data_IF_237668709831
#
_entry.id   IF_237668709831
#
_cell.length_a   1.000
_cell.length_b   1.000
_cell.length_c   1.000
_cell.angle_alpha   90.00
_cell.angle_beta   90.00
_cell.angle_gamma   90.00
#
_symmetry.space_group_name_H-M   'P 1'
#
loop_
_entity.id
_entity.type
_entity.pdbx_description
1 polymer ?
#
# COMPACT_ATOMS: atom_id res chain seq x y z
N UNK A 1 5.46 34.96 16.66
CA UNK A 1 6.13 34.06 15.44
C UNK A 1 5.75 32.94 16.48
N UNK A 2 5.31 31.76 15.73
CA UNK A 2 5.35 30.54 16.05
C UNK A 2 6.05 29.17 14.88
N UNK A 3 7.04 28.46 15.27
CA UNK A 3 8.18 27.83 14.45
C UNK A 3 6.94 26.54 14.51
N UNK A 4 6.79 25.99 13.97
CA UNK A 4 6.38 24.40 14.11
C UNK A 4 7.57 23.46 14.27
N UNK A 5 8.13 22.67 15.46
CA UNK A 5 8.91 22.10 15.94
C UNK A 5 8.97 20.97 15.71
N UNK A 6 8.01 20.05 15.59
CA UNK A 6 7.14 18.82 16.11
C UNK A 6 8.30 17.51 15.68
N UNK A 7 8.65 17.79 14.52
CA UNK A 7 9.41 16.80 13.83
C UNK A 7 10.96 17.66 14.00
N UNK A 8 12.05 16.65 13.91
CA UNK A 8 13.03 17.62 14.31
C UNK A 8 13.67 18.23 12.57
N UNK A 9 13.56 16.98 11.78
CA UNK A 9 13.85 17.39 10.23
C UNK A 9 12.80 18.23 9.39
N UNK A 10 12.12 18.89 9.94
CA UNK A 10 11.12 19.54 9.39
C UNK A 10 10.85 20.75 9.77
N UNK A 11 11.05 21.85 9.56
CA UNK A 11 10.93 23.51 10.28
C UNK A 11 9.71 23.99 9.06
N UNK A 12 8.79 24.57 10.09
CA UNK A 12 7.82 25.68 9.41
C UNK A 12 7.40 26.92 9.67
N UNK A 13 7.25 28.29 9.12
CA UNK A 13 6.59 29.40 9.46
C UNK A 13 5.10 29.11 10.30
N UNK A 14 4.83 28.32 10.41
CA UNK A 14 3.24 28.06 10.35
C UNK A 14 3.15 26.42 10.80
N UNK A 15 2.02 25.94 11.76
CA UNK A 15 1.77 24.46 12.08
C UNK A 15 1.91 23.74 10.50
N UNK A 16 2.77 22.91 10.42
CA UNK A 16 2.67 21.85 9.50
C UNK A 16 1.71 20.90 9.43
N UNK A 17 1.08 20.51 7.92
CA UNK A 17 0.35 19.72 8.00
C UNK A 17 1.41 18.44 8.24
N UNK A 18 0.55 17.12 8.47
CA UNK A 18 1.43 15.74 8.32
C UNK A 18 2.11 15.33 6.75
N UNK A 19 2.74 14.29 6.59
CA UNK A 19 3.62 13.77 5.46
C UNK A 19 2.72 12.74 5.62
N UNK A 20 2.69 12.18 3.98
CA UNK A 20 2.85 12.87 2.83
C UNK A 20 2.13 13.93 2.82
N UNK A 21 2.11 15.25 1.62
CA UNK A 21 1.47 16.04 1.52
C UNK A 21 0.95 16.23 0.08
N UNK A 22 0.19 16.16 -0.63
CA UNK A 22 -0.66 16.49 -2.00
C UNK A 22 -0.20 17.85 -2.06
N UNK A 23 0.38 18.18 -3.12
CA UNK A 23 1.41 19.58 -3.28
C UNK A 23 1.49 19.70 -4.92
N UNK A 24 0.79 20.85 -5.78
CA UNK A 24 1.42 20.99 -7.07
C UNK A 24 2.02 21.97 -6.85
N UNK A 25 3.36 21.99 -7.99
CA UNK A 25 4.11 22.96 -8.35
C UNK A 25 3.61 23.98 -9.24
N UNK A 26 3.45 25.51 -8.45
CA UNK A 26 3.14 26.79 -9.13
C UNK A 26 4.20 26.97 -10.24
N UNK A 27 3.37 26.71 -11.36
CA UNK A 27 3.87 27.26 -12.69
C UNK A 27 4.12 28.77 -12.47
N UNK A 28 5.53 29.07 -13.68
CA UNK A 28 5.81 30.37 -13.19
C UNK A 28 6.72 30.45 -12.57
N UNK A 29 7.23 31.77 -12.35
CA UNK A 29 8.95 32.44 -11.83
C UNK A 29 8.37 32.53 -10.68
N UNK A 30 8.70 32.08 -9.77
CA UNK A 30 9.52 32.61 -7.89
C UNK A 30 9.09 34.14 -7.80
N UNK A 31 7.79 34.54 -7.03
CA UNK A 31 7.38 36.20 -6.97
C UNK A 31 9.16 36.58 -5.90
N UNK A 32 9.31 37.70 -5.82
CA UNK A 32 10.48 38.60 -5.56
C UNK A 32 11.14 37.85 -4.11
N UNK A 33 9.26 37.61 -3.34
CA UNK A 33 9.83 37.32 -1.70
C UNK A 33 10.07 35.77 -1.87
N UNK A 34 9.98 35.26 -2.71
CA UNK A 34 10.32 33.46 -2.90
C UNK A 34 11.50 33.37 -3.23
N UNK A 35 12.34 34.50 -3.96
CA UNK A 35 13.73 34.67 -4.83
C UNK A 35 14.60 35.10 -3.54
N UNK A 36 13.43 36.03 -2.47
CA UNK A 36 14.53 36.41 -1.10
C UNK A 36 14.31 35.36 -0.06
N UNK A 37 13.63 34.48 0.07
CA UNK A 37 13.83 33.56 0.84
C UNK A 37 14.53 32.10 0.36
N UNK A 38 14.64 32.21 -0.59
CA UNK A 38 16.00 31.36 -1.74
C UNK A 38 17.48 32.03 -1.08
N UNK A 39 17.83 32.94 -1.17
CA UNK A 39 18.70 33.51 -0.93
C UNK A 39 18.90 33.48 1.04
N UNK A 40 18.33 33.77 1.54
CA UNK A 40 18.66 33.45 3.39
C UNK A 40 18.53 32.33 3.51
N UNK A 41 18.38 31.28 2.57
CA UNK A 41 18.58 29.62 3.05
C UNK A 41 19.80 29.72 2.51
N UNK A 42 20.06 29.94 1.35
CA UNK A 42 21.58 29.88 1.06
C UNK A 42 22.59 30.67 1.84
N UNK A 43 22.27 31.46 2.53
CA UNK A 43 23.36 32.21 3.56
C UNK A 43 23.26 31.35 4.82
N UNK A 44 22.39 30.66 5.72
CA UNK A 44 22.25 29.90 6.90
C UNK A 44 22.98 28.91 6.43
N UNK A 45 22.46 27.59 5.34
CA UNK A 45 22.62 26.46 4.91
C UNK A 45 23.62 26.36 3.61
N UNK A 46 24.31 27.37 3.12
CA UNK A 46 25.78 27.55 1.87
C UNK A 46 26.46 25.92 2.14
N UNK A 47 26.75 25.21 2.73
CA UNK A 47 27.70 24.03 2.76
C UNK A 47 26.52 23.36 2.50
N UNK A 48 25.31 23.31 2.26
CA UNK A 48 24.56 21.86 1.84
C UNK A 48 23.82 22.08 0.87
N UNK A 49 23.43 20.86 0.02
CA UNK A 49 22.40 20.95 -1.18
C UNK A 49 21.46 21.62 -0.85
N UNK A 50 20.94 22.28 -1.88
CA UNK A 50 19.63 22.60 -1.50
C UNK A 50 18.73 23.08 -2.75
N UNK A 51 17.74 22.79 -2.75
CA UNK A 51 16.20 22.43 -3.55
C UNK A 51 15.52 23.51 -3.55
N UNK A 52 14.84 24.44 -4.47
CA UNK A 52 13.58 24.98 -3.66
C UNK A 52 12.48 24.63 -4.59
N UNK A 53 11.02 24.71 -4.46
CA UNK A 53 9.99 24.34 -4.68
C UNK A 53 9.19 25.78 -4.25
N UNK A 54 8.41 26.04 -4.93
CA UNK A 54 6.88 26.52 -4.60
C UNK A 54 5.84 26.04 -5.12
N UNK A 55 5.28 25.65 -3.70
CA UNK A 55 3.86 24.42 -4.07
C UNK A 55 2.64 25.47 -3.61
N UNK A 56 1.51 25.06 -4.08
CA UNK A 56 0.12 24.57 -3.68
C UNK A 56 -0.30 23.53 -2.76
N UNK A 57 -0.55 23.56 -1.56
CA UNK A 57 -0.63 22.35 -1.29
C UNK A 57 -2.44 21.80 -1.23
N UNK A 58 -3.03 20.62 -1.51
CA UNK A 58 -4.20 21.02 -1.78
C UNK A 58 -4.92 20.82 -0.63
N UNK A 59 -5.94 21.63 -0.49
CA UNK A 59 -6.74 21.84 0.55
C UNK A 59 -6.18 23.29 1.73
N UNK A 60 -5.09 23.98 1.11
CA UNK A 60 -4.50 25.26 1.42
C UNK A 60 -4.85 26.28 0.91
N UNK A 61 -5.55 27.39 1.56
CA UNK A 61 -5.33 28.46 0.81
C UNK A 61 -4.00 29.57 0.27
N UNK A 62 -2.81 28.81 1.36
CA UNK A 62 -1.46 29.50 1.19
C UNK A 62 -0.66 28.95 0.48
N UNK A 63 0.26 29.49 -0.24
CA UNK A 63 1.58 28.50 -0.79
C UNK A 63 2.46 29.16 -0.57
N UNK A 64 2.94 27.90 -0.40
CA UNK A 64 4.89 27.52 0.52
C UNK A 64 5.98 27.51 -0.24
N UNK A 65 6.85 28.56 0.16
CA UNK A 65 8.48 28.61 -0.34
C UNK A 65 9.02 27.05 0.23
N UNK A 66 9.02 26.07 -0.51
CA UNK A 66 9.31 24.91 -0.17
C UNK A 66 11.03 24.88 -0.15
N UNK A 67 11.85 24.63 0.97
CA UNK A 67 13.37 24.38 1.17
C UNK A 67 13.84 23.11 1.00
N UNK A 68 14.33 22.36 0.35
CA UNK A 68 14.69 20.82 0.91
C UNK A 68 16.36 21.31 0.23
N UNK A 69 16.63 20.57 2.36
CA UNK A 69 18.31 20.47 2.20
C UNK A 69 18.17 19.36 3.09
N UNK A 70 19.22 19.04 3.32
CA UNK A 70 19.85 17.43 3.63
C UNK A 70 19.69 17.77 5.77
N UNK A 71 19.39 17.12 5.94
CA UNK A 71 19.10 17.40 7.50
C UNK A 71 20.24 16.82 8.45
N UNK A 72 21.07 17.16 9.63
CA UNK A 72 21.78 16.28 9.95
C UNK A 72 21.94 16.97 11.53
N UNK A 73 22.02 16.49 12.35
CA UNK A 73 21.81 17.34 14.17
C UNK A 73 22.51 18.61 14.46
N UNK A 74 24.16 18.34 13.34
CA UNK A 74 25.11 19.36 13.56
C UNK A 74 24.24 20.85 13.01
N UNK A 75 23.31 20.44 11.81
CA UNK A 75 22.80 21.72 11.28
C UNK A 75 21.48 22.00 12.16
N UNK A 76 20.75 21.62 12.90
CA UNK A 76 19.46 21.77 13.78
C UNK A 76 19.59 23.64 13.76
N UNK A 77 20.42 24.11 14.31
CA UNK A 77 20.62 25.59 14.76
C UNK A 77 20.54 26.45 13.27
N UNK A 78 21.41 25.92 12.66
CA UNK A 78 21.38 26.56 11.61
C UNK A 78 19.89 26.67 10.24
N UNK A 79 18.88 25.64 10.61
CA UNK A 79 17.94 25.75 10.31
C UNK A 79 17.02 26.21 11.09
N UNK A 80 16.89 26.16 12.39
CA UNK A 80 16.05 27.49 13.09
C UNK A 80 16.32 28.82 12.97
N UNK A 81 17.77 28.95 12.37
CA UNK A 81 17.52 30.60 12.60
C UNK A 81 17.43 30.86 10.94
N UNK A 82 17.31 30.23 10.00
CA UNK A 82 16.91 30.25 8.87
C UNK A 82 15.48 30.43 8.22
N UNK A 83 14.76 29.78 9.00
CA UNK A 83 13.34 29.35 9.58
C UNK A 83 12.77 30.94 9.97
N UNK A 84 13.58 31.24 11.27
CA UNK A 84 12.86 32.50 11.98
C UNK A 84 13.39 33.72 10.98
N UNK A 85 14.41 33.56 10.17
CA UNK A 85 14.62 34.88 9.21
C UNK A 85 13.58 34.94 7.88
N UNK A 86 13.26 33.53 7.68
CA UNK A 86 12.53 33.20 6.49
C UNK A 86 10.72 33.88 7.52
N UNK A 87 10.43 33.66 8.45
CA UNK A 87 9.47 33.82 8.81
C UNK A 87 9.34 35.40 8.87
N UNK A 88 10.52 36.55 9.24
CA UNK A 88 9.93 37.61 9.01
C UNK A 88 10.13 38.05 7.81
N UNK A 89 10.72 37.64 6.72
CA UNK A 89 10.51 37.74 5.36
C UNK A 89 9.36 37.58 5.13
N UNK A 90 8.55 36.84 5.39
CA UNK A 90 7.43 36.44 5.05
C UNK A 90 6.07 36.87 5.62
N UNK A 91 6.38 37.86 6.81
CA UNK A 91 5.52 38.61 7.69
C UNK A 91 4.45 39.51 7.56
N UNK A 92 4.85 39.68 6.17
CA UNK A 92 3.68 41.08 5.55
C UNK A 92 3.58 40.73 4.38
N UNK A 93 3.46 39.35 4.11
CA UNK A 93 3.10 38.72 2.73
C UNK A 93 2.17 37.61 2.98
N UNK A 94 0.92 38.07 2.78
CA UNK A 94 -0.41 37.42 2.93
C UNK A 94 -0.46 36.26 2.15
N UNK A 95 -1.09 34.74 2.26
CA UNK A 95 -0.51 33.93 1.57
C UNK A 95 0.74 33.46 1.33
N UNK A 96 1.55 33.38 1.88
CA UNK A 96 3.11 32.47 1.87
C UNK A 96 3.37 32.18 3.45
N UNK A 97 3.86 31.23 2.91
CA UNK A 97 4.97 30.93 4.51
C UNK A 97 6.03 29.59 3.93
N UNK A 98 7.08 29.78 4.48
CA UNK A 98 8.39 28.72 4.28
C UNK A 98 8.33 27.78 4.98
N UNK A 99 8.93 26.70 4.59
CA UNK A 99 9.22 25.05 5.12
C UNK A 99 10.53 25.34 4.61
N UNK A 100 11.51 24.59 5.43
CA UNK A 100 12.60 23.68 5.51
C UNK A 100 12.35 21.85 5.68
N UNK A 101 12.38 21.30 4.95
CA UNK A 101 12.24 19.70 5.14
C UNK A 101 13.55 18.99 5.08
N UNK A 102 14.21 17.65 5.21
CA UNK A 102 15.01 17.10 5.13
C UNK A 102 14.29 16.09 3.49
N UNK A 103 15.22 16.24 2.52
CA UNK A 103 15.52 15.85 1.36
C UNK A 103 14.59 14.43 0.93
N UNK A 104 14.64 13.56 1.93
CA UNK A 104 14.64 12.00 1.91
C UNK A 104 13.41 11.83 2.84
N UNK A 105 13.34 12.99 3.63
CA UNK A 105 11.71 12.94 4.12
C UNK A 105 10.49 13.44 3.32
N UNK A 106 11.00 14.13 2.03
CA UNK A 106 10.35 15.07 1.33
C UNK A 106 10.13 13.61 0.31
N UNK A 107 11.18 13.22 -0.44
CA UNK A 107 11.16 11.67 -0.98
C UNK A 107 12.05 11.15 -0.58
N UNK A 108 10.53 10.16 0.23
CA UNK A 108 11.00 8.56 1.10
C UNK A 108 11.51 7.98 0.48
N UNK A 109 12.69 7.46 0.68
CA UNK A 109 13.67 6.22 -0.12
C UNK A 109 12.22 4.82 -0.07
N UNK A 110 12.58 4.19 -0.87
CA UNK A 110 11.73 2.51 -0.34
C UNK A 110 11.90 2.24 1.02
N UNK A 111 10.80 1.73 1.66
CA UNK A 111 11.48 1.31 2.96
C UNK A 111 12.17 -0.46 2.61
N UNK A 112 12.84 -0.69 3.65
CA UNK A 112 13.70 -2.26 3.74
C UNK A 112 12.86 -3.18 4.55
N UNK A 113 12.67 -3.93 4.18
CA UNK A 113 12.33 -5.02 5.43
C UNK A 113 12.81 -5.35 6.98
N UNK A 114 12.25 -5.85 7.99
CA UNK A 114 12.57 -5.81 9.08
C UNK A 114 13.11 -7.35 9.37
N UNK A 115 14.73 -8.02 9.34
CA UNK A 115 15.07 -8.99 9.88
C UNK A 115 14.34 -9.50 11.02
N UNK A 116 14.01 -9.03 12.38
CA UNK A 116 14.14 -9.68 13.64
C UNK A 116 13.56 -8.50 15.17
N UNK A 117 12.65 -7.84 14.53
CA UNK A 117 11.90 -6.88 15.96
C UNK A 117 10.47 -7.85 16.00
N UNK A 118 10.84 -7.78 16.94
CA UNK A 118 9.21 -8.60 17.93
C UNK A 118 8.54 -7.12 18.67
N UNK A 119 7.08 -6.97 18.36
CA UNK A 119 6.84 -5.49 18.91
C UNK A 119 5.44 -6.33 19.17
N UNK A 120 4.90 -5.94 20.39
CA UNK A 120 3.25 -6.38 20.40
C UNK A 120 2.33 -5.08 20.15
N UNK A 121 2.45 -5.32 18.68
CA UNK A 121 1.67 -4.37 17.89
C UNK A 121 0.19 -4.09 18.62
N UNK A 122 -0.71 -5.15 19.14
CA UNK A 122 -1.76 -5.21 19.79
C UNK A 122 -1.87 -4.07 20.87
N UNK A 123 -0.66 -3.93 21.64
CA UNK A 123 -0.67 -2.70 22.68
C UNK A 123 -0.46 -1.49 21.90
N UNK A 124 0.35 -1.52 20.87
CA UNK A 124 0.65 -0.15 20.55
C UNK A 124 -0.86 0.76 19.87
N UNK A 125 -1.63 -0.56 19.55
CA UNK A 125 -3.05 -0.26 18.73
C UNK A 125 -3.72 0.14 19.87
N UNK A 126 -3.87 -0.07 21.11
CA UNK A 126 -4.63 -0.02 22.27
C UNK A 126 -3.92 1.45 23.13
N UNK A 127 -2.91 2.42 22.45
CA UNK A 127 -2.97 3.45 22.95
C UNK A 127 -3.16 4.62 21.49
N UNK A 128 -4.13 4.44 20.48
CA UNK A 128 -4.19 4.15 18.80
C UNK A 128 -5.80 4.65 19.13
N UNK A 129 -6.63 4.30 19.99
CA UNK A 129 -8.19 3.80 20.19
C UNK A 129 -8.73 4.51 19.65
N UNK A 130 -8.43 5.94 19.97
CA UNK A 130 -9.37 7.30 20.08
C UNK A 130 -9.22 8.39 18.81
N UNK A 131 -8.19 7.21 18.06
CA UNK A 131 -7.75 7.88 16.20
C UNK A 131 -7.90 7.09 15.02
N UNK A 132 -8.09 8.40 14.00
CA UNK A 132 -8.97 7.33 12.82
C UNK A 132 -7.23 6.83 11.88
N UNK A 133 -6.52 5.69 12.58
CA UNK A 133 -5.08 5.10 12.64
C UNK A 133 -5.64 4.10 11.10
N UNK A 134 -4.84 3.96 10.21
CA UNK A 134 -5.07 3.05 8.67
C UNK A 134 -4.32 1.93 9.16
N UNK A 135 -2.92 2.23 9.17
CA UNK A 135 -1.84 0.86 9.50
C UNK A 135 -1.25 1.50 10.71
N UNK A 136 -0.37 0.09 10.81
CA UNK A 136 0.68 -0.09 12.00
C UNK A 136 1.66 -1.26 11.40
N UNK A 137 2.83 -0.48 10.90
CA UNK A 137 4.19 -1.14 10.39
C UNK A 137 5.17 -0.84 10.80
N UNK A 138 6.19 -2.50 11.18
CA UNK A 138 7.41 -2.06 11.12
C UNK A 138 8.41 -2.43 10.12
N UNK A 139 8.87 -1.65 9.84
CA UNK A 139 9.56 -1.84 8.68
C UNK A 139 11.20 -0.73 9.49
N UNK A 140 12.31 -0.73 8.30
CA UNK A 140 13.31 -0.22 7.93
C UNK A 140 13.32 0.81 7.28
N UNK A 141 13.25 2.49 7.78
CA UNK A 141 13.18 3.54 7.27
C UNK A 141 14.13 4.45 7.44
N UNK A 142 14.91 5.02 6.40
CA UNK A 142 15.56 5.84 6.53
C UNK A 142 15.34 7.10 7.25
N UNK A 143 15.59 7.61 8.47
CA UNK A 143 16.27 8.40 9.50
C UNK A 143 16.92 9.68 9.13
N UNK A 144 16.34 10.50 9.24
CA UNK A 144 17.41 11.45 9.26
C UNK A 144 18.12 11.91 10.11
N UNK A 145 17.53 11.51 11.65
CA UNK A 145 18.31 11.58 12.79
C UNK A 145 19.47 10.93 13.05
N UNK A 146 19.48 10.23 12.30
CA UNK A 146 20.51 8.90 12.62
C UNK A 146 21.50 8.82 10.96
N UNK A 147 20.78 9.41 10.09
CA UNK A 147 21.82 9.66 9.09
C UNK A 147 21.74 7.70 8.04
N UNK A 148 20.81 7.23 8.48
CA UNK A 148 20.81 5.51 8.22
C UNK A 148 19.61 4.96 7.80
N UNK A 149 19.07 3.95 7.55
CA UNK A 149 18.07 3.38 7.38
C UNK A 149 17.91 2.24 9.10
N UNK A 150 16.64 2.86 9.80
CA UNK A 150 16.42 2.89 11.35
C UNK A 150 15.72 1.74 11.48
N UNK A 151 15.24 0.35 12.15
CA UNK A 151 13.90 0.22 12.76
C UNK A 151 13.07 1.00 13.05
N UNK A 152 11.44 1.37 12.47
CA UNK A 152 10.89 2.18 12.60
C UNK A 152 8.99 1.66 12.66
N UNK A 153 8.83 2.40 13.53
CA UNK A 153 7.38 2.21 13.72
C UNK A 153 7.05 3.15 12.79
N UNK A 154 5.68 2.66 11.63
CA UNK A 154 4.87 3.62 10.84
C UNK A 154 3.66 3.55 11.18
N UNK A 155 2.71 4.57 11.66
CA UNK A 155 1.79 5.06 11.72
C UNK A 155 1.25 5.79 11.00
N UNK A 156 0.61 5.28 10.24
CA UNK A 156 -0.75 5.88 9.38
C UNK A 156 -1.85 6.18 9.82
N UNK A 157 -2.59 7.76 9.61
CA UNK A 157 -4.03 8.14 9.79
C UNK A 157 -5.11 9.17 8.99
N UNK A 158 -5.87 9.19 9.25
CA UNK A 158 -6.60 10.27 8.53
C UNK A 158 -6.39 11.58 9.60
N UNK A 159 -6.48 11.35 10.46
CA UNK A 159 -6.42 12.48 11.44
C UNK A 159 -5.17 13.00 12.02
N UNK A 160 -4.16 12.64 11.21
CA UNK A 160 -2.58 12.96 11.89
C UNK A 160 -2.38 14.18 11.91
N UNK A 161 -3.30 14.74 11.67
CA UNK A 161 -3.44 17.08 11.53
C UNK A 161 -3.68 16.79 13.24
N UNK A 162 -4.09 16.62 13.64
CA UNK A 162 -4.78 16.79 15.32
C UNK A 162 -3.41 16.72 16.26
N UNK A 163 -3.46 18.10 16.83
CA UNK A 163 -2.87 17.89 18.39
C UNK A 163 -2.52 16.67 19.40
N UNK A 164 -3.44 16.18 19.37
CA UNK A 164 -3.07 14.82 20.33
C UNK A 164 -2.38 13.96 20.00
N UNK A 165 -2.26 13.74 18.62
CA UNK A 165 -1.29 12.49 18.21
C UNK A 165 0.39 12.88 18.49
N UNK A 166 0.37 14.17 18.57
CA UNK A 166 2.00 15.30 19.08
C UNK A 166 2.19 14.84 20.39
N UNK A 167 1.08 15.67 21.12
CA UNK A 167 1.50 15.94 22.63
C UNK A 167 0.48 14.70 23.27
N UNK A 168 -0.30 13.57 23.30
CA UNK A 168 -0.53 12.63 23.54
C UNK A 168 0.16 10.88 23.42
N UNK A 169 -0.28 10.90 21.86
CA UNK A 169 -0.46 9.02 21.23
C UNK A 169 0.89 8.89 21.00
N UNK A 170 2.13 9.98 20.37
CA UNK A 170 2.86 9.40 19.61
C UNK A 170 4.24 9.38 20.75
N UNK A 171 4.32 10.44 21.91
CA UNK A 171 4.97 10.02 22.76
C UNK A 171 4.87 8.75 23.86
N UNK A 172 3.54 8.51 23.73
CA UNK A 172 3.00 7.60 24.62
C UNK A 172 3.81 5.59 23.81
N UNK A 173 3.52 5.77 23.03
CA UNK A 173 3.93 5.03 21.71
C UNK A 173 5.44 4.91 21.76
N UNK A 174 6.38 6.10 22.04
CA UNK A 174 7.70 5.63 21.98
C UNK A 174 8.25 5.59 23.35
N UNK A 175 7.24 6.25 24.36
CA UNK A 175 7.36 5.66 25.98
C UNK A 175 7.30 4.33 26.16
N UNK A 176 6.70 3.69 25.51
CA UNK A 176 5.65 2.08 25.59
C UNK A 176 7.22 1.26 24.76
N UNK A 177 7.24 1.86 24.06
CA UNK A 177 8.55 1.13 22.98
C UNK A 177 9.91 1.01 23.61
N UNK A 178 10.21 2.03 24.69
CA UNK A 178 11.43 2.43 25.46
C UNK A 178 11.38 1.56 26.82
N UNK A 179 9.81 1.32 27.28
CA UNK A 179 9.67 0.85 28.30
C UNK A 179 10.09 -0.88 28.26
N UNK A 180 9.84 -1.20 27.05
CA UNK A 180 10.32 -2.74 26.46
C UNK A 180 11.69 -2.80 25.96
N UNK A 181 12.34 -1.60 26.31
CA UNK A 181 13.86 -1.82 25.97
C UNK A 181 13.92 -1.81 24.37
N UNK A 182 13.50 -1.51 23.91
CA UNK A 182 13.07 -1.49 22.06
C UNK A 182 13.98 -0.13 21.72
N UNK A 183 14.22 -0.02 20.96
CA UNK A 183 15.15 1.44 20.06
C UNK A 183 14.75 1.25 18.81
N UNK A 184 13.98 1.87 18.69
CA UNK A 184 13.01 2.26 17.61
C UNK A 184 12.09 2.97 17.35
N UNK A 185 11.96 3.96 16.13
CA UNK A 185 11.88 5.27 16.11
C UNK A 185 10.28 5.34 15.47
N UNK A 186 9.28 6.52 15.64
CA UNK A 186 8.38 6.23 15.63
C UNK A 186 7.56 7.19 14.37
N UNK A 187 7.35 7.35 13.27
CA UNK A 187 6.72 7.99 12.33
C UNK A 187 5.34 8.29 12.35
N UNK A 188 4.55 9.28 12.07
CA UNK A 188 3.40 9.10 11.73
C UNK A 188 3.14 9.54 10.43
N UNK A 189 2.23 9.72 9.82
CA UNK A 189 1.64 9.77 8.31
C UNK A 189 0.42 10.15 8.17
N UNK A 190 0.33 10.77 7.20
CA UNK A 190 -1.74 11.18 7.10
C UNK A 190 -1.24 10.30 6.00
N UNK A 191 -2.68 9.68 6.20
CA UNK A 191 -3.04 8.60 4.75
C UNK A 191 -4.60 8.61 4.99
N UNK A 192 -5.52 9.21 3.62
CA UNK A 192 -6.67 9.62 3.79
C UNK A 192 -7.17 8.12 3.53
N UNK A 193 -6.65 6.96 2.41
CA UNK A 193 -7.35 5.85 2.02
C UNK A 193 -5.87 4.93 1.75
N UNK A 194 -6.31 3.37 2.10
CA UNK A 194 -5.39 2.97 1.54
C UNK A 194 -5.96 2.41 0.41
N UNK A 195 -5.00 2.96 -1.57
CA UNK A 195 -5.67 2.98 -2.32
C UNK A 195 -6.51 1.90 -2.26
N UNK A 196 -8.01 2.42 -2.84
CA UNK A 196 -8.89 1.33 -2.86
C UNK A 196 -9.24 1.01 -4.39
N UNK A 197 -8.68 0.51 -4.94
CA UNK A 197 -9.05 0.61 -5.95
C UNK A 197 -9.39 2.39 -7.53
N UNK A 198 -7.70 2.92 -8.06
CA UNK A 198 -7.73 4.01 -8.85
C UNK A 198 -9.10 3.86 -9.23
N UNK A 199 -10.15 5.22 -9.25
CA UNK A 199 -11.14 5.08 -10.74
C UNK A 199 -10.61 5.54 -11.73
N UNK A 200 -11.10 4.47 -12.53
CA UNK A 200 -10.86 4.65 -14.25
C UNK A 200 -10.11 5.98 -14.89
N UNK A 201 -10.61 7.21 -14.26
CA UNK A 201 -10.12 8.51 -14.82
C UNK A 201 -8.40 8.57 -14.37
N UNK A 202 -7.97 7.94 -12.60
CA UNK A 202 -6.75 8.71 -12.37
C UNK A 202 -5.89 7.34 -12.91
N UNK A 203 -6.31 6.04 -13.23
CA UNK A 203 -5.40 5.36 -13.71
C UNK A 203 -5.12 5.45 -15.35
N UNK A 204 -6.11 6.07 -16.34
CA UNK A 204 -5.24 7.05 -17.42
C UNK A 204 -4.11 7.62 -17.37
N UNK A 205 -4.03 8.49 -16.18
CA UNK A 205 -2.87 9.53 -16.12
C UNK A 205 -1.14 8.89 -15.62
N UNK A 206 -1.39 6.95 -15.10
CA UNK A 206 -0.15 6.55 -15.02
C UNK A 206 0.28 6.06 -16.15
N UNK A 207 1.58 6.61 -16.34
CA UNK A 207 1.62 6.05 -18.25
C UNK A 207 1.88 4.55 -18.10
N UNK A 208 1.14 3.55 -18.38
CA UNK A 208 1.22 2.63 -18.57
C UNK A 208 2.37 1.92 -19.74
N UNK A 209 2.56 2.63 -20.43
CA UNK A 209 3.82 2.58 -21.98
C UNK A 209 4.69 1.92 -21.16
N UNK A 210 5.53 1.77 -20.23
CA UNK A 210 6.80 1.55 -19.94
C UNK A 210 6.53 0.12 -19.72
N UNK A 211 5.43 -0.57 -19.11
CA UNK A 211 5.09 -2.35 -19.00
C UNK A 211 4.89 -2.99 -20.44
N UNK A 212 4.27 -1.42 -21.61
CA UNK A 212 4.07 -2.78 -22.87
C UNK A 212 5.09 -3.52 -23.54
N UNK A 213 6.38 -2.82 -23.61
CA UNK A 213 7.69 -2.82 -24.59
C UNK A 213 8.53 -4.47 -24.28
N UNK A 214 7.90 -5.24 -23.07
CA UNK A 214 8.66 -6.34 -22.28
C UNK A 214 7.84 -7.46 -22.52
N UNK A 215 6.68 -7.62 -22.72
CA UNK A 215 5.75 -8.71 -22.50
C UNK A 215 5.78 -9.56 -23.94
N UNK A 216 6.81 -10.59 -24.03
CA UNK A 216 6.60 -12.09 -24.99
C UNK A 216 7.27 -13.09 -24.27
N UNK A 217 6.36 -13.68 -23.39
CA UNK A 217 6.61 -14.86 -22.92
C UNK A 217 5.28 -15.48 -22.38
N UNK A 218 4.64 -16.16 -22.96
CA UNK A 218 3.13 -16.68 -22.03
C UNK A 218 2.68 -16.93 -21.12
N UNK A 219 2.29 -16.71 -19.91
CA UNK A 219 2.34 -16.93 -18.77
C UNK A 219 0.72 -16.24 -18.18
N UNK A 220 -0.09 -17.19 -17.63
CA UNK A 220 -1.61 -16.50 -17.38
C UNK A 220 -1.58 -16.22 -15.94
N UNK A 221 -3.18 -15.15 -15.48
CA UNK A 221 -2.95 -15.10 -14.22
C UNK A 221 -3.61 -13.36 -14.19
N UNK A 222 -4.48 -13.18 -14.44
CA UNK A 222 -5.32 -12.21 -14.45
C UNK A 222 -7.01 -11.85 -14.57
N UNK A 223 -7.60 -11.57 -14.12
CA UNK A 223 -8.88 -10.77 -15.02
C UNK A 223 -9.96 -11.32 -14.27
N UNK A 224 -10.98 -11.41 -13.05
CA UNK A 224 -12.46 -11.15 -12.75
C UNK A 224 -12.79 -10.04 -13.43
N UNK A 225 -13.79 -9.98 -14.13
CA UNK A 225 -14.83 -8.51 -14.16
C UNK A 225 -16.08 -8.90 -14.34
N UNK A 226 -16.85 -7.96 -14.46
CA UNK A 226 -18.12 -7.69 -15.27
C UNK A 226 -18.28 -7.60 -16.76
N UNK A 227 -19.49 -8.32 -17.51
CA UNK A 227 -19.27 -8.24 -18.64
C UNK A 227 -18.90 -6.95 -19.28
N UNK A 228 -17.59 -6.34 -19.95
CA UNK A 228 -17.55 -4.62 -20.85
C UNK A 228 -17.29 -3.95 -19.43
N UNK A 229 -16.74 -4.19 -18.47
CA UNK A 229 -15.86 -3.32 -17.76
C UNK A 229 -13.82 -2.90 -17.90
N UNK A 230 -13.55 -2.16 -18.25
CA UNK A 230 -12.18 -1.94 -18.10
C UNK A 230 -11.95 -1.69 -16.94
N UNK A 231 -11.36 -2.98 -16.41
CA UNK A 231 -11.64 -3.07 -14.37
C UNK A 231 -11.19 -4.25 -14.05
N UNK A 232 -11.50 -5.24 -14.98
CA UNK A 232 -11.24 -6.60 -13.77
C UNK A 232 -9.95 -7.23 -13.02
N UNK A 233 -10.37 -8.39 -11.89
CA UNK A 233 -9.26 -8.56 -10.78
C UNK A 233 -8.88 -9.54 -11.09
N UNK A 234 -7.58 -9.60 -10.11
CA UNK A 234 -6.97 -10.81 -10.25
C UNK A 234 -7.18 -12.07 -9.69
N UNK A 235 -7.43 -13.01 -9.98
CA UNK A 235 -7.95 -14.33 -9.53
C UNK A 235 -6.58 -14.81 -8.85
N UNK A 236 -6.75 -15.15 -7.36
CA UNK A 236 -5.04 -15.67 -6.72
C UNK A 236 -4.60 -17.14 -7.21
N UNK A 237 -5.88 -17.63 -6.53
CA UNK A 237 -5.61 -19.19 -6.42
C UNK A 237 -6.54 -20.31 -6.34
N UNK A 238 -6.95 -21.58 -7.12
CA UNK A 238 -7.38 -22.50 -6.70
C UNK A 238 -7.70 -22.96 -5.75
N UNK A 239 -8.71 -23.47 -4.96
CA UNK A 239 -8.96 -24.68 -3.94
C UNK A 239 -9.62 -25.47 -4.57
N UNK A 240 -9.30 -26.98 -4.50
CA UNK A 240 -10.34 -27.92 -4.61
C UNK A 240 -10.62 -28.31 -3.30
N UNK A 241 -11.63 -28.87 -2.75
CA UNK A 241 -11.91 -29.51 -1.35
C UNK A 241 -11.70 -30.90 -1.37
N UNK A 242 -12.38 -31.66 -0.49
CA UNK A 242 -12.48 -33.10 -0.27
C UNK A 242 -13.68 -33.95 -1.06
N UNK A 243 -14.70 -33.15 -1.08
CA UNK A 243 -15.99 -33.34 -1.94
C UNK A 243 -15.84 -32.81 -3.59
N UNK A 244 -15.03 -32.63 -3.41
CA UNK A 244 -14.60 -32.49 -5.86
C UNK A 244 -14.66 -31.25 -5.70
N UNK A 245 -15.61 -30.60 -5.02
CA UNK A 245 -15.84 -29.35 -6.04
C UNK A 245 -14.22 -28.78 -5.72
N UNK A 246 -14.21 -27.07 -6.60
CA UNK A 246 -13.29 -26.61 -7.09
C UNK A 246 -13.90 -25.16 -6.96
N UNK A 247 -12.99 -24.28 -6.53
CA UNK A 247 -13.25 -22.56 -5.93
C UNK A 247 -12.21 -21.65 -6.62
N UNK A 248 -12.78 -20.77 -7.15
CA UNK A 248 -11.46 -19.93 -7.13
C UNK A 248 -11.25 -18.52 -5.72
N UNK A 249 -10.73 -18.54 -5.48
CA UNK A 249 -9.85 -17.39 -4.53
C UNK A 249 -9.35 -16.26 -5.07
N UNK A 250 -9.56 -14.80 -4.80
CA UNK A 250 -9.58 -13.90 -4.52
C UNK A 250 -9.75 -12.76 -3.34
N UNK A 251 -9.78 -11.36 -3.34
CA UNK A 251 -9.32 -10.23 -2.57
C UNK A 251 -11.21 -10.34 -2.38
N UNK A 252 -11.50 -10.08 -0.96
CA UNK A 252 -13.28 -9.54 -1.48
C UNK A 252 -13.54 -8.19 -1.18
N UNK A 253 -13.04 -7.26 -1.61
CA UNK A 253 -13.16 -5.78 -2.32
C UNK A 253 -13.01 -5.49 -3.67
N UNK A 254 -13.27 -6.83 -4.11
CA UNK A 254 -13.04 -7.25 -5.88
C UNK A 254 -15.22 -6.83 -6.37
N UNK A 255 -15.76 -7.22 -4.83
CA UNK A 255 -17.14 -7.35 -5.36
C UNK A 255 -18.05 -6.08 -5.03
N UNK A 256 -18.19 -5.86 -6.48
CA UNK A 256 -19.07 -4.17 -5.88
C UNK A 256 -20.99 -4.91 -5.42
N UNK A 257 -21.33 -5.08 -4.78
CA UNK A 257 -22.97 -4.96 -4.00
C UNK A 257 -23.81 -4.02 -5.17
N UNK A 258 -24.80 -4.21 -5.55
CA UNK A 258 -25.03 -2.76 -5.72
C UNK A 258 -26.29 -2.67 -5.26
N UNK A 259 -26.91 -1.62 -4.98
CA UNK A 259 -27.74 -1.01 -4.18
C UNK A 259 -29.13 -1.94 -4.24
N UNK A 260 -29.41 -2.30 -3.43
CA UNK A 260 -30.84 -3.02 -2.90
C UNK A 260 -30.28 -4.92 -2.88
N UNK A 261 -29.37 -5.81 -2.77
CA UNK A 261 -28.56 -7.07 -2.49
C UNK A 261 -28.53 -7.10 -1.41
N UNK A 262 -29.07 -7.41 0.02
CA UNK A 262 -29.11 -8.56 0.79
C UNK A 262 -29.27 -9.94 0.60
N UNK A 263 -28.05 -9.98 1.21
CA UNK A 263 -27.77 -11.73 0.76
C UNK A 263 -28.56 -11.95 -1.05
N UNK A 264 -27.83 -12.27 -2.31
CA UNK A 264 -28.43 -12.66 -3.13
C UNK A 264 -27.34 -13.37 -4.20
N UNK A 265 -27.31 -14.76 -3.80
CA UNK A 265 -26.45 -15.54 -4.51
C UNK A 265 -26.72 -14.91 -6.19
N UNK A 266 -25.12 -15.00 -6.44
CA UNK A 266 -24.43 -14.10 -7.63
C UNK A 266 -24.74 -15.01 -8.87
N UNK A 267 -25.62 -14.74 -9.55
CA UNK A 267 -25.68 -15.87 -10.38
C UNK A 267 -25.41 -14.78 -12.02
N UNK A 268 -24.36 -14.60 -12.64
CA UNK A 268 -24.35 -14.27 -14.17
C UNK A 268 -23.03 -13.11 -14.06
N UNK A 269 -21.81 -13.63 -13.24
CA UNK A 269 -20.54 -13.26 -13.59
C UNK A 269 -20.12 -13.67 -14.54
N UNK A 270 -19.04 -13.64 -15.17
CA UNK A 270 -18.57 -14.30 -16.39
C UNK A 270 -17.00 -13.30 -16.52
N UNK A 271 -16.12 -14.20 -15.89
CA UNK A 271 -14.64 -14.02 -16.05
C UNK A 271 -14.08 -13.50 -17.31
N UNK A 272 -13.71 -12.44 -17.69
CA UNK A 272 -13.01 -12.38 -18.39
C UNK A 272 -11.65 -12.92 -18.46
N UNK A 273 -10.42 -13.42 -18.87
CA UNK A 273 -9.39 -13.97 -19.26
C UNK A 273 -9.03 -12.20 -20.04
N UNK A 274 -7.75 -11.76 -19.83
CA UNK A 274 -7.22 -11.27 -20.29
C UNK A 274 -6.61 -11.63 -21.81
N UNK A 275 -6.84 -12.56 -22.07
CA UNK A 275 -6.69 -13.39 -23.46
C UNK A 275 -7.82 -13.16 -24.64
N UNK A 276 -8.92 -12.32 -23.71
CA UNK A 276 -10.02 -12.00 -24.85
C UNK A 276 -9.77 -10.45 -24.99
N UNK A 277 -9.10 -9.85 -24.43
CA UNK A 277 -8.15 -8.12 -24.73
C UNK A 277 -7.03 -8.53 -25.69
N UNK A 278 -6.65 -9.63 -25.51
CA UNK A 278 -5.49 -10.08 -25.74
C UNK A 278 -5.94 -10.36 -27.20
N UNK A 279 -6.79 -10.85 -27.61
CA UNK A 279 -7.31 -11.76 -28.76
C UNK A 279 -8.06 -10.67 -29.58
N UNK A 280 -8.39 -9.19 -28.86
CA UNK A 280 -9.06 -8.45 -29.31
C UNK A 280 -7.92 -7.23 -30.14
N UNK A 281 -6.28 -7.39 -29.25
CA UNK A 281 -5.02 -6.60 -29.78
C UNK A 281 -4.80 -7.79 -30.69
N UNK A 282 -4.64 -9.24 -30.46
CA UNK A 282 -4.33 -10.01 -31.41
C UNK A 282 -4.43 -10.40 -32.69
N UNK A 283 -6.31 -10.32 -33.03
CA UNK A 283 -6.94 -9.90 -34.05
C UNK A 283 -6.46 -8.75 -34.73
N UNK A 284 -6.59 -7.90 -33.88
CA UNK A 284 -6.36 -6.62 -34.29
C UNK A 284 -4.83 -6.02 -35.33
N UNK A 285 -3.50 -7.08 -34.95
CA UNK A 285 -2.34 -6.78 -35.17
C UNK A 285 -2.02 -8.34 -35.88
N UNK A 286 -2.21 -9.49 -35.80
CA UNK A 286 -2.16 -11.02 -36.24
C UNK A 286 -2.96 -10.77 -38.06
N UNK A 287 -3.28 -10.01 -38.59
CA UNK A 287 -3.47 -10.18 -39.75
C UNK A 287 -3.21 -11.04 -40.87
N UNK A 288 -1.65 -11.45 -40.17
CA UNK A 288 -0.85 -12.58 -41.26
C UNK A 288 -0.22 -13.06 -40.04
N UNK A 289 -0.75 -14.78 -40.25
CA UNK A 289 -0.09 -16.12 -40.69
C UNK A 289 0.74 -16.50 -39.29
N UNK A 290 -0.72 -16.58 -38.27
CA UNK A 290 -0.43 -17.87 -37.25
C UNK A 290 -1.74 -18.15 -37.04
N UNK A 291 -2.25 -20.27 -36.93
CA UNK A 291 -2.91 -19.99 -36.34
C UNK A 291 -2.94 -19.72 -34.54
N UNK A 292 -3.50 -19.16 -34.11
CA UNK A 292 -3.98 -19.21 -32.60
C UNK A 292 -4.58 -20.14 -32.01
N UNK A 293 -4.04 -20.77 -31.32
CA UNK A 293 -5.45 -22.15 -30.60
C UNK A 293 -5.11 -21.55 -29.24
N UNK A 294 -5.79 -20.92 -28.86
CA UNK A 294 -5.83 -20.27 -27.49
C UNK A 294 -6.84 -19.76 -26.83
N UNK A 295 -6.82 -19.71 -25.34
CA UNK A 295 -8.13 -19.85 -24.91
C UNK A 295 -9.29 -18.97 -24.73
N UNK A 296 -10.32 -19.80 -24.21
CA UNK A 296 -11.38 -18.87 -23.69
C UNK A 296 -11.70 -19.54 -22.14
N UNK A 297 -12.06 -19.17 -21.12
CA UNK A 297 -12.50 -19.21 -20.37
C UNK A 297 -14.56 -18.52 -20.37
N UNK A 298 -14.89 -19.58 -20.39
CA UNK A 298 -16.57 -19.10 -20.00
C UNK A 298 -17.52 -19.96 -19.90
N UNK A 299 -18.35 -19.70 -18.86
CA UNK A 299 -19.11 -19.86 -17.80
C UNK A 299 -18.60 -20.72 -16.48
N UNK A 300 -19.31 -19.36 -15.89
CA UNK A 300 -19.05 -19.41 -14.41
C UNK A 300 -20.36 -20.28 -13.30
N UNK A 301 -20.04 -20.75 -12.00
CA UNK A 301 -21.43 -21.46 -11.34
C UNK A 301 -21.78 -20.45 -10.72
N UNK A 302 -22.62 -21.05 -10.13
CA UNK A 302 -23.34 -20.29 -8.63
C UNK A 302 -22.04 -19.38 -7.79
N UNK A 303 -21.93 -18.38 -8.20
CA UNK A 303 -21.41 -17.83 -6.62
C UNK A 303 -21.82 -17.76 -4.97
N UNK A 304 -21.44 -18.64 -4.57
CA UNK A 304 -21.96 -18.67 -3.05
C UNK A 304 -20.95 -17.93 -2.37
N UNK A 305 -21.06 -16.70 -2.03
CA UNK A 305 -20.67 -16.37 -0.80
C UNK A 305 -20.84 -16.96 0.39
N UNK A 306 -20.12 -17.83 1.06
CA UNK A 306 -20.17 -18.39 1.95
C UNK A 306 -19.58 -18.05 3.38
N UNK A 307 -20.74 -16.92 3.47
CA UNK A 307 -20.32 -15.95 5.15
C UNK A 307 -20.64 -17.07 6.46
N UNK A 308 -19.54 -17.44 7.01
CA UNK A 308 -20.01 -18.11 8.68
C UNK A 308 -20.52 -16.97 9.33
N UNK A 309 -21.81 -16.46 9.52
CA UNK A 309 -22.09 -15.79 10.17
C UNK A 309 -21.31 -14.77 10.89
N UNK A 310 -21.00 -13.50 10.15
CA UNK A 310 -21.49 -12.26 10.80
C UNK A 310 -19.68 -11.56 10.85
N UNK A 311 -18.35 -12.11 10.88
CA UNK A 311 -17.63 -11.29 10.90
C UNK A 311 -16.30 -11.66 9.75
N UNK A 312 -16.18 -11.12 8.43
CA UNK A 312 -15.29 -11.06 7.61
C UNK A 312 -13.90 -10.54 8.19
N UNK A 313 -13.39 -11.45 9.23
CA UNK A 313 -12.08 -10.86 9.73
C UNK A 313 -11.32 -10.74 8.30
N UNK A 314 -10.79 -10.97 7.22
CA UNK A 314 -10.00 -11.11 6.29
C UNK A 314 -10.84 -11.11 4.94
N UNK A 315 -9.36 -10.18 4.03
CA UNK A 315 -10.25 -9.64 2.99
C UNK A 315 -10.07 -10.77 1.56
N UNK A 316 -10.80 -11.92 1.62
CA UNK A 316 -10.71 -12.97 0.76
C UNK A 316 -12.07 -12.93 0.17
N UNK A 317 -12.56 -14.03 -0.79
CA UNK A 317 -13.86 -14.14 -1.40
C UNK A 317 -13.50 -15.92 -1.67
N UNK A 318 -14.76 -16.34 -2.13
CA UNK A 318 -14.60 -17.73 -2.73
C UNK A 318 -15.74 -17.49 -3.96
N UNK A 319 -15.87 -18.50 -4.76
CA UNK A 319 -16.29 -18.30 -6.17
C UNK A 319 -16.50 -20.24 -6.58
N UNK A 320 -17.59 -20.51 -6.54
CA UNK A 320 -17.63 -22.51 -7.14
C UNK A 320 -17.29 -22.25 -8.65
N UNK A 321 -16.37 -23.03 -8.99
CA UNK A 321 -15.49 -23.30 -10.46
C UNK A 321 -16.36 -24.54 -11.46
N UNK A 322 -17.25 -24.11 -12.56
CA UNK A 322 -17.78 -25.00 -13.28
C UNK A 322 -16.75 -26.10 -13.65
N UNK A 323 -17.04 -26.85 -13.82
CA UNK A 323 -16.39 -28.47 -14.65
C UNK A 323 -16.02 -28.10 -15.90
N UNK A 324 -16.01 -27.18 -16.58
CA UNK A 324 -15.19 -26.66 -17.83
C UNK A 324 -14.75 -25.60 -17.61
N UNK A 325 -14.58 -25.09 -16.06
CA UNK A 325 -13.44 -23.47 -16.25
C UNK A 325 -12.05 -24.52 -16.52
N UNK A 326 -11.37 -23.80 -17.55
CA UNK A 326 -9.87 -24.23 -17.73
C UNK A 326 -9.18 -23.51 -16.89
N UNK A 327 -8.15 -23.69 -16.07
CA UNK A 327 -7.45 -22.53 -15.09
C UNK A 327 -5.88 -23.64 -15.61
N UNK A 328 -4.93 -22.47 -15.69
CA UNK A 328 -3.61 -22.87 -16.37
C UNK A 328 -2.79 -22.62 -15.46
N UNK A 329 -2.41 -23.41 -15.07
CA UNK A 329 -1.30 -23.69 -13.54
C UNK A 329 -1.58 -23.02 -12.26
N UNK A 330 -2.45 -24.14 -12.29
CA UNK A 330 -2.34 -23.69 -10.18
C UNK A 330 -1.22 -24.14 -9.23
N UNK A 331 -1.01 -23.14 -8.73
CA UNK A 331 0.62 -23.69 -7.88
C UNK A 331 -0.18 -24.71 -6.99
N UNK A 332 1.08 -25.62 -6.53
CA UNK A 332 0.53 -27.10 -6.61
C UNK A 332 0.75 -27.08 -4.68
N UNK A 333 1.34 -26.01 -4.14
CA UNK A 333 1.69 -26.16 -2.91
C UNK A 333 1.13 -24.47 -1.90
N UNK A 334 0.86 -24.30 -0.85
CA UNK A 334 0.96 -22.73 -0.10
C UNK A 334 1.87 -23.56 1.22
N UNK A 335 1.95 -22.49 2.34
CA UNK A 335 2.92 -22.07 3.02
C UNK A 335 2.57 -21.74 4.24
N UNK A 336 2.76 -21.61 5.30
CA UNK A 336 2.90 -20.88 6.59
C UNK A 336 3.75 -19.93 6.91
N UNK A 337 3.85 -18.92 6.59
CA UNK A 337 4.90 -18.15 7.13
C UNK A 337 5.46 -17.82 8.47
N UNK A 338 6.57 -18.45 8.69
CA UNK A 338 7.02 -18.32 10.44
C UNK A 338 7.14 -16.95 10.98
N UNK A 339 7.16 -16.35 11.90
CA UNK A 339 7.09 -15.38 13.24
C UNK A 339 8.70 -14.81 12.78
N UNK A 340 9.03 -13.72 12.87
CA UNK A 340 10.30 -13.46 12.81
C UNK A 340 11.54 -13.85 11.34
N UNK A 341 10.96 -14.78 10.64
CA UNK A 341 11.36 -15.42 9.41
C UNK A 341 11.02 -14.01 7.76
N UNK A 342 11.86 -13.31 7.14
CA UNK A 342 11.95 -12.81 5.92
C UNK A 342 11.70 -13.63 4.92
N UNK A 343 10.52 -13.69 3.61
CA UNK A 343 11.01 -14.25 2.00
C UNK A 343 10.75 -13.70 1.09
N UNK A 344 11.64 -13.93 -0.03
CA UNK A 344 11.61 -13.51 -0.70
C UNK A 344 10.47 -13.99 -1.67
N UNK A 345 9.66 -12.91 -2.38
CA UNK A 345 8.81 -13.20 -2.87
C UNK A 345 8.41 -12.74 -4.31
N UNK A 346 7.48 -13.42 -5.19
CA UNK A 346 6.99 -12.28 -6.58
C UNK A 346 5.62 -12.38 -6.22
N UNK A 347 5.24 -11.59 -7.36
CA UNK A 347 3.74 -11.93 -8.09
C UNK A 347 3.50 -11.68 -9.23
N UNK A 348 2.83 -12.24 -9.73
CA UNK A 348 1.96 -11.44 -11.05
C UNK A 348 0.62 -11.05 -11.24
N UNK A 349 0.43 -10.09 -11.62
CA UNK A 349 -0.56 -9.22 -11.17
C UNK A 349 -0.91 -8.25 -12.51
N UNK A 350 -2.34 -7.50 -12.82
CA UNK A 350 -2.35 -6.85 -13.74
C UNK A 350 -1.45 -5.71 -13.46
N UNK A 351 -1.52 -4.70 -12.78
CA UNK A 351 -1.38 -3.34 -12.93
C UNK A 351 0.06 -3.49 -12.80
N UNK A 352 0.86 -3.70 -11.43
CA UNK A 352 2.35 -3.99 -11.91
C UNK A 352 2.95 -4.99 -12.45
N UNK A 353 2.58 -5.82 -12.93
CA UNK A 353 2.72 -7.14 -13.61
C UNK A 353 3.57 -8.07 -12.67
N UNK A 354 4.82 -8.24 -13.73
CA UNK A 354 5.66 -9.66 -12.38
C UNK A 354 6.40 -8.40 -11.72
N UNK A 355 6.44 -8.67 -10.44
CA UNK A 355 6.74 -8.02 -8.97
C UNK A 355 7.34 -8.70 -8.13
N UNK A 356 8.72 -8.10 -7.89
CA UNK A 356 9.58 -9.29 -6.25
C UNK A 356 9.39 -7.85 -5.76
N UNK A 357 9.87 -8.71 -4.48
CA UNK A 357 9.70 -8.20 -3.06
C UNK A 357 10.28 -9.41 -1.52
N UNK A 358 10.04 -8.43 -0.40
CA UNK A 358 10.67 -9.50 0.62
C UNK A 358 9.28 -8.76 1.79
N UNK A 359 8.87 -10.20 2.15
CA UNK A 359 7.80 -10.33 3.41
C UNK A 359 8.71 -9.93 4.56
N UNK A 360 8.19 -8.73 5.10
CA UNK A 360 8.69 -8.63 6.32
C UNK A 360 8.73 -9.74 7.53
N UNK A 361 9.52 -10.06 8.52
CA UNK A 361 9.27 -10.86 9.74
C UNK A 361 8.24 -10.11 10.49
N UNK A 362 8.02 -8.92 10.51
CA UNK A 362 7.25 -8.49 11.86
C UNK A 362 5.77 -8.25 10.86
N UNK A 363 4.77 -8.77 11.63
CA UNK A 363 3.32 -8.51 11.34
C UNK A 363 3.11 -6.90 11.19
N UNK A 364 2.30 -6.98 10.53
CA UNK A 364 1.83 -5.37 10.60
C UNK A 364 -0.25 -5.46 10.36
N UNK A 365 -0.33 -4.05 10.70
CA UNK A 365 -1.93 -4.36 11.34
C UNK A 365 -2.65 -3.17 10.54
N UNK A 366 -3.78 -3.38 9.90
CA UNK A 366 -4.19 -2.56 8.95
C UNK A 366 -6.01 -2.77 9.69
N UNK A 367 -6.49 -1.44 9.93
CA UNK A 367 -7.49 -0.38 10.45
C UNK A 367 -8.56 -1.16 9.54
N UNK A 368 -9.47 -2.16 9.63
CA UNK A 368 -10.65 -2.45 8.92
C UNK A 368 -11.76 -1.82 8.31
N UNK A 369 -11.70 -0.75 9.47
CA UNK A 369 -12.82 0.20 9.50
C UNK A 369 -12.74 1.22 7.91
N UNK A 370 -11.70 1.15 7.72
CA UNK A 370 -11.38 2.18 6.56
C UNK A 370 -11.28 1.14 5.34
N UNK A 371 -11.63 -0.03 5.47
CA UNK A 371 -12.16 -0.95 4.09
C UNK A 371 -13.54 -0.91 3.91
N UNK A 372 -13.49 -0.14 3.04
CA UNK A 372 -15.31 -0.33 2.52
C UNK A 372 -16.23 -1.13 2.86
N UNK A 373 -15.91 -2.45 3.12
CA UNK A 373 -16.38 -3.76 3.13
C UNK A 373 -16.79 -4.25 4.47
N UNK A 374 -15.64 -3.67 5.14
CA UNK A 374 -15.32 -4.38 6.83
C UNK A 374 -15.60 -3.24 7.84
N UNK A 375 -16.74 -1.97 7.47
CA UNK A 375 -17.00 -0.71 7.82
C UNK A 375 -17.63 -1.04 9.98
N UNK A 376 -18.61 -2.39 9.44
CA UNK A 376 -19.43 -2.30 10.53
C UNK A 376 -18.81 -3.34 11.42
N UNK A 377 -17.39 -3.98 11.55
CA UNK A 377 -17.12 -4.37 12.37
C UNK A 377 -15.71 -4.35 13.01
N UNK A 378 -15.24 -2.73 12.72
CA UNK A 378 -13.86 -2.95 13.64
C UNK A 378 -12.52 -3.58 13.87
N UNK A 379 -12.86 -4.17 12.92
CA UNK A 379 -11.52 -5.37 12.96
C UNK A 379 -10.52 -5.10 12.40
N UNK A 380 -9.19 -5.45 12.93
CA UNK A 380 -8.16 -4.91 13.37
C UNK A 380 -7.46 -6.41 12.63
N UNK A 381 -7.29 -6.30 11.13
CA UNK A 381 -6.77 -7.50 10.07
C UNK A 381 -5.44 -7.40 10.38
N UNK A 382 -4.71 -9.04 10.83
CA UNK A 382 -3.12 -8.81 10.58
C UNK A 382 -2.87 -9.09 9.38
N UNK A 383 -1.22 -8.31 9.21
CA UNK A 383 -1.38 -8.63 7.98
C UNK A 383 0.46 -9.18 7.48
N UNK A 384 0.94 -9.14 6.17
CA UNK A 384 2.22 -9.46 5.99
C UNK A 384 2.28 -7.91 5.35
N UNK A 385 3.12 -7.08 5.43
CA UNK A 385 4.05 -6.09 4.65
C UNK A 385 4.79 -6.83 3.60
N UNK A 386 4.41 -6.46 2.67
CA UNK A 386 5.62 -6.53 1.17
C UNK A 386 6.83 -5.63 0.94
N UNK A 387 7.42 -5.79 0.83
CA UNK A 387 8.53 -4.27 0.58
C UNK A 387 8.88 -4.62 -0.83
N UNK A 388 9.10 -3.57 -1.82
CA UNK A 388 9.92 -3.79 -2.94
C UNK A 388 10.87 -3.05 -3.21
N UNK A 389 11.92 -2.99 -3.80
CA UNK A 389 13.04 -1.68 -3.89
C UNK A 389 12.90 -0.39 -5.12
N UNK A 390 12.14 -1.53 -5.61
CA UNK A 390 12.18 -0.02 -7.31
C UNK A 390 10.82 0.53 -7.53
N UNK A 391 9.35 -0.76 -6.96
CA UNK A 391 8.08 0.17 -7.71
C UNK A 391 7.52 -0.81 -6.41
N UNK A 392 6.10 -0.11 -6.10
CA UNK A 392 4.96 -0.83 -5.62
C UNK A 392 5.27 -2.21 -5.39
N UNK A 393 4.90 -2.87 -4.98
CA UNK A 393 4.89 -4.63 -4.98
C UNK A 393 3.33 -4.77 -5.60
N UNK A 394 2.55 -4.19 -4.95
CA UNK A 394 0.89 -4.40 -5.56
C UNK A 394 0.39 -2.95 -5.51
N UNK A 395 -0.49 -2.31 -6.74
CA UNK A 395 -1.24 -1.24 -7.11
C UNK A 395 -2.77 -1.77 -6.68
N UNK A 396 -3.76 -0.94 -7.12
CA UNK A 396 -4.85 -1.11 -7.16
C UNK A 396 -5.11 -1.98 -8.86
N UNK A 397 -5.82 -3.09 -8.71
CA UNK A 397 -5.96 -3.93 -9.88
C UNK A 397 -4.77 -5.35 -9.50
N UNK A 398 -3.67 -4.87 -8.85
CA UNK A 398 -2.82 -6.42 -8.33
C UNK A 398 -3.97 -7.38 -7.20
N UNK A 399 -5.00 -6.91 -6.62
CA UNK A 399 -5.64 -7.38 -5.22
C UNK A 399 -6.21 -8.68 -5.73
N UNK A 400 -5.69 -9.15 -4.82
CA UNK A 400 -6.27 -11.01 -4.82
C UNK A 400 -4.81 -11.86 -5.71
N UNK A 401 -4.00 -11.12 -6.23
CA UNK A 401 -3.03 -11.79 -6.85
C UNK A 401 -2.18 -12.53 -5.92
N UNK A 402 -1.69 -13.80 -6.03
CA UNK A 402 -1.04 -14.70 -5.39
C UNK A 402 0.20 -14.04 -5.04
N UNK A 403 0.70 -14.33 -3.89
CA UNK A 403 2.30 -13.98 -3.68
C UNK A 403 2.81 -15.48 -3.25
N UNK A 404 3.52 -15.36 -4.22
CA UNK A 404 4.39 -16.53 -4.03
C UNK A 404 5.77 -16.78 -3.62
N UNK A 405 6.44 -17.80 -3.08
CA UNK A 405 8.12 -17.48 -2.58
C UNK A 405 8.64 -17.86 -4.04
N UNK A 406 9.68 -17.17 -3.93
CA UNK A 406 10.66 -17.10 -5.25
C UNK A 406 10.79 -17.95 -6.10
N UNK A 407 11.79 -19.02 -5.10
CA UNK A 407 12.30 -20.15 -5.63
C UNK A 407 11.19 -21.05 -5.27
N UNK A 408 10.54 -21.69 -5.20
CA UNK A 408 9.19 -22.83 -5.09
C UNK A 408 8.12 -22.54 -5.69
N UNK A 409 7.94 -21.41 -5.89
CA UNK A 409 6.35 -21.11 -6.30
C UNK A 409 5.33 -20.99 -5.89
N UNK A 410 5.59 -21.87 -4.15
CA UNK A 410 4.62 -21.95 -3.16
C UNK A 410 3.69 -20.63 -2.51
N UNK A 411 2.52 -21.03 -2.84
CA UNK A 411 1.46 -19.45 -2.17
C UNK A 411 2.26 -19.28 -0.81
N UNK A 412 2.50 -18.27 -0.30
CA UNK A 412 2.39 -17.56 0.79
C UNK A 412 1.50 -16.62 1.51
N UNK A 413 0.36 -16.28 0.38
CA UNK A 413 -0.81 -14.83 0.70
C UNK A 413 -1.43 -14.81 -0.88
N UNK A 414 -2.10 -13.86 -0.03
CA UNK A 414 -3.33 -12.93 -1.56
C UNK A 414 -2.84 -10.96 -0.94
N UNK A 415 -2.46 -10.46 -2.30
CA UNK A 415 -2.47 -8.99 -2.35
C UNK A 415 -4.07 -8.76 -2.07
N UNK A 416 -3.46 -7.69 -0.40
CA UNK A 416 -4.80 -7.36 -0.11
C UNK A 416 -5.03 -5.44 0.11
N UNK A 417 -3.50 -4.80 -0.16
CA UNK A 417 -4.37 -3.29 0.71
C UNK A 417 -2.53 -2.54 -0.61
N UNK A 418 -2.37 -1.32 -0.08
CA UNK A 418 -1.23 -0.83 -0.35
C UNK A 418 -1.06 0.53 0.28
N UNK A 419 -0.30 1.00 0.88
CA UNK A 419 0.03 2.12 1.41
C UNK A 419 0.48 3.03 0.64
N UNK A 420 0.46 4.26 -0.07
CA UNK A 420 1.04 4.81 -0.85
C UNK A 420 1.90 5.50 0.05
N UNK A 421 1.19 6.47 1.28
CA UNK A 421 2.60 7.25 2.01
C UNK A 421 3.66 6.80 2.65
N UNK A 422 3.45 5.11 2.88
CA UNK A 422 4.51 4.10 2.91
C UNK A 422 5.13 3.30 2.19
N UNK A 423 4.50 3.04 0.91
CA UNK A 423 5.48 2.72 -0.30
C UNK A 423 5.01 1.33 -0.38
N UNK A 424 4.39 0.64 0.95
CA UNK A 424 4.63 -0.73 1.34
C UNK A 424 2.95 -1.22 1.00
N UNK A 425 3.19 -2.64 0.50
CA UNK A 425 2.02 -3.91 0.04
C UNK A 425 1.98 -4.29 1.12
N UNK A 426 0.35 -5.43 0.85
CA UNK A 426 -0.16 -6.07 1.66
C UNK A 426 -0.51 -6.94 1.64
N UNK A 427 -0.15 -8.35 2.07
CA UNK A 427 -1.24 -9.62 2.24
C UNK A 427 -1.65 -10.34 3.15
N UNK A 428 -2.77 -11.07 2.81
CA UNK A 428 -3.16 -12.01 3.85
C UNK A 428 -2.53 -13.20 3.78
N UNK A 429 -2.09 -14.15 4.85
CA UNK A 429 -1.21 -14.89 4.98
C UNK A 429 -2.01 -16.00 4.44
N UNK A 430 -1.89 -16.72 3.97
CA UNK A 430 -2.27 -18.68 3.00
C UNK A 430 -3.04 -19.30 4.40
N UNK A 431 -2.25 -19.15 5.17
CA UNK A 431 -2.59 -20.10 6.18
C UNK A 431 -4.14 -19.47 7.36
N UNK A 432 -4.45 -18.24 7.30
CA UNK A 432 -5.54 -17.57 7.36
C UNK A 432 -6.33 -17.63 6.42
N UNK A 433 -6.77 -17.56 5.43
CA UNK A 433 -7.08 -18.00 3.72
C UNK A 433 -7.84 -19.20 4.15
N UNK A 434 -6.67 -20.33 4.23
CA UNK A 434 -7.49 -21.62 4.15
C UNK A 434 -8.19 -22.61 5.44
N UNK A 435 -7.55 -21.71 6.91
CA UNK A 435 -8.74 -21.85 8.06
C UNK A 435 -9.65 -21.47 7.77
N UNK A 436 -10.09 -20.08 6.89
CA UNK A 436 -11.54 -19.75 7.36
C UNK A 436 -12.02 -20.19 6.14
N UNK A 437 -11.84 -20.52 5.04
CA UNK A 437 -12.27 -21.82 3.85
C UNK A 437 -12.74 -22.86 4.40
N UNK A 438 -11.96 -23.38 5.27
CA UNK A 438 -11.91 -25.08 5.63
C UNK A 438 -13.51 -24.67 7.13
N UNK A 439 -13.59 -23.58 7.38
CA UNK A 439 -14.52 -23.10 8.70
C UNK A 439 -15.83 -23.37 7.37
N UNK A 440 -15.58 -22.20 6.55
CA UNK A 440 -16.85 -21.99 5.68
C UNK A 440 -17.53 -22.99 4.80
N UNK A 441 -16.30 -24.08 4.53
CA UNK A 441 -17.09 -24.50 3.29
C UNK A 441 -17.07 -26.41 4.18
N UNK A 442 -17.52 -26.74 5.09
CA UNK A 442 -17.32 -27.87 6.27
C UNK A 442 -16.81 -29.08 5.58
N UNK A 443 -15.71 -28.89 4.32
CA UNK A 443 -14.82 -29.25 3.98
C UNK A 443 -13.41 -28.84 4.02
N UNK A 444 -13.05 -29.84 4.05
CA UNK A 444 -11.22 -29.03 4.04
C UNK A 444 -10.81 -29.42 2.46
N UNK A 445 -9.66 -28.33 2.31
CA UNK A 445 -8.91 -28.03 1.35
C UNK A 445 -8.03 -29.59 0.97
N UNK A 446 -8.36 -29.76 -0.09
CA UNK A 446 -7.37 -30.89 -0.46
C UNK A 446 -6.34 -30.49 -1.49
N UNK A 447 -6.34 -29.34 -2.34
CA UNK A 447 -5.26 -28.75 -3.15
C UNK A 447 -5.28 -26.85 -3.05
N UNK A 448 -4.55 -26.10 -2.85
CA UNK A 448 -3.01 -26.52 -3.02
C UNK A 448 -2.81 -27.29 -1.75
N UNK A 449 -1.96 -27.87 -1.44
CA UNK A 449 -1.08 -29.06 -0.22
C UNK A 449 -0.56 -28.51 0.74
N UNK A 450 -0.67 -27.60 1.82
CA UNK A 450 0.63 -27.57 2.74
C UNK A 450 2.03 -28.07 2.37
N UNK A 451 2.89 -26.92 2.55
CA UNK A 451 4.21 -27.74 2.17
C UNK A 451 5.09 -26.94 3.82
N UNK A 452 6.80 -27.12 4.03
CA UNK A 452 7.13 -26.88 4.47
C UNK A 452 8.18 -25.59 3.87
N UNK A 453 8.44 -24.74 3.93
CA UNK A 453 9.69 -23.40 3.67
C UNK A 453 10.94 -23.88 3.93
N UNK A 454 11.77 -23.97 3.50
CA UNK A 454 12.93 -24.16 3.28
C UNK A 454 13.90 -23.20 3.84
#
# INVERSE_FOLDING_TARGET
MFIDKRVPYRLGTSKLPPLPIESDLVEGRFPPKVQEACDIAKEYLKDEPLSFLYIHRRGEERKTALILSLYAPALKDKWHKAIEKLYKCFEHEEGLVAEIVDYHVHNPPFPKSITTVEVDLHQVIALLDDHEWMTVDIVRWYSPIRQEDWPTVVITARDAGQDSWWSKNIPAVEQFLKDQGLDLEVVLQFLDQLLPGLSSEEQDKHDLRAAHDLYFSSEIGDSVGIQNMDGSETLGCVVSVEDGREFGVTACRNFRQGPGSTQIGLIGLSIQSPSSYDDFLSKKWLSKDLKAEDLHISNLGKISTVSSSGSWLTDWCLFELLPRTCIFRVPESWARIEDGKTYQVKKQGRSTGLTQGTISASPSVINSKYIKHAQDAGIITSARCIVSKDMPFCLPGDYGASVQENNSGTILGLCVAYNQATKVSYMTPMATIVGEINDAVASKIKEPKETQLE
#
